data_IF_531458279547
#
_entry.id   IF_531458279547
#
_cell.length_a   1.000
_cell.length_b   1.000
_cell.length_c   1.000
_cell.angle_alpha   90.00
_cell.angle_beta   90.00
_cell.angle_gamma   90.00
#
_symmetry.space_group_name_H-M   'P 1'
#
loop_
_entity.id
_entity.type
_entity.pdbx_description
1 polymer ?
#
# COMPACT_ATOMS: atom_id res chain seq x y z
N UNK A 1 -21.85 -0.67 -19.32
CA UNK A 1 -20.91 -0.16 -19.80
C UNK A 1 -19.84 -1.31 -19.40
N UNK A 2 -18.93 -1.73 -20.60
CA UNK A 2 -18.01 -2.73 -20.58
C UNK A 2 -16.96 -1.90 -20.92
N UNK A 3 -15.53 -2.02 -20.63
CA UNK A 3 -14.13 -1.78 -20.06
C UNK A 3 -13.42 -2.41 -21.51
N UNK A 4 -12.87 -1.55 -22.15
CA UNK A 4 -12.21 -2.13 -23.31
C UNK A 4 -11.05 -3.10 -23.30
N UNK A 5 -10.40 -3.78 -23.41
CA UNK A 5 -8.93 -4.72 -23.29
C UNK A 5 -7.63 -3.62 -23.16
N UNK A 6 -7.94 -1.78 -23.61
CA UNK A 6 -6.33 -1.67 -22.81
C UNK A 6 -6.99 -1.26 -21.55
N UNK A 7 -8.42 -1.13 -21.35
CA UNK A 7 -8.65 -0.53 -19.80
C UNK A 7 -8.47 -1.61 -18.82
N UNK A 8 -8.75 -2.77 -19.37
CA UNK A 8 -8.67 -4.23 -18.15
C UNK A 8 -7.19 -4.44 -18.45
N UNK A 9 -6.37 -4.67 -19.39
CA UNK A 9 -4.94 -4.40 -19.03
C UNK A 9 -4.07 -3.84 -17.85
N UNK A 10 -4.18 -2.82 -18.29
CA UNK A 10 -3.58 -1.57 -17.03
C UNK A 10 -4.18 -1.66 -15.48
N UNK A 11 -5.45 -2.16 -15.84
CA UNK A 11 -6.10 -2.22 -14.62
C UNK A 11 -5.54 -3.44 -13.54
N UNK A 12 -5.43 -5.03 -14.13
CA UNK A 12 -4.71 -5.91 -14.09
C UNK A 12 -3.31 -5.92 -13.66
N UNK A 13 -2.67 -4.73 -14.54
CA UNK A 13 -1.10 -4.25 -13.69
C UNK A 13 -1.08 -3.44 -12.35
N UNK A 14 -2.33 -2.57 -12.88
CA UNK A 14 -1.94 -1.79 -11.75
C UNK A 14 -2.40 -3.06 -10.34
N UNK A 15 -3.38 -3.62 -10.32
CA UNK A 15 -3.67 -4.47 -9.20
C UNK A 15 -2.85 -5.22 -8.96
N UNK A 16 -2.20 -5.87 -9.49
CA UNK A 16 -0.72 -7.09 -9.79
C UNK A 16 0.28 -6.59 -8.80
N UNK A 17 0.76 -5.30 -9.28
CA UNK A 17 1.74 -4.00 -8.57
C UNK A 17 1.48 -3.86 -7.22
N UNK A 18 0.14 -2.92 -6.97
CA UNK A 18 0.04 -2.84 -5.82
C UNK A 18 -0.08 -4.09 -4.89
N UNK A 19 -0.70 -5.33 -4.96
CA UNK A 19 -0.62 -6.41 -4.43
C UNK A 19 0.58 -7.06 -4.54
N UNK A 20 1.64 -6.88 -5.21
CA UNK A 20 2.87 -7.53 -5.04
C UNK A 20 2.69 -9.19 -5.38
N UNK A 21 2.11 -9.49 -6.74
CA UNK A 21 1.50 -10.64 -6.98
C UNK A 21 2.64 -10.63 -8.66
N UNK A 22 3.38 -10.98 -8.43
CA UNK A 22 4.62 -11.02 -9.50
C UNK A 22 3.98 -11.73 -10.29
N UNK A 23 3.55 -13.20 -10.41
CA UNK A 23 3.28 -14.13 -11.31
C UNK A 23 2.19 -13.54 -12.02
N UNK A 24 0.97 -12.59 -11.55
CA UNK A 24 -0.33 -11.70 -12.58
C UNK A 24 0.35 -11.08 -13.09
N UNK A 25 1.63 -10.18 -12.38
CA UNK A 25 2.23 -8.90 -13.18
C UNK A 25 2.87 -9.29 -14.43
N UNK A 26 3.34 -10.07 -14.02
CA UNK A 26 4.25 -10.67 -15.51
C UNK A 26 3.21 -11.16 -17.10
N UNK A 27 2.07 -11.86 -16.20
CA UNK A 27 1.03 -12.28 -17.45
C UNK A 27 0.35 -10.93 -18.01
N UNK A 28 0.05 -10.14 -17.41
CA UNK A 28 -0.39 -8.65 -17.71
C UNK A 28 0.23 -7.81 -18.00
N UNK A 29 1.20 -7.55 -17.80
CA UNK A 29 2.63 -7.53 -18.25
C UNK A 29 2.38 -7.71 -20.12
N UNK A 30 2.70 -9.04 -20.36
CA UNK A 30 2.86 -9.80 -21.42
C UNK A 30 1.61 -9.45 -22.71
N UNK A 31 0.24 -9.44 -21.40
CA UNK A 31 -1.18 -9.42 -22.55
C UNK A 31 -0.73 -7.81 -22.71
N UNK A 32 -0.85 -7.03 -21.96
CA UNK A 32 -0.20 -5.73 -22.59
C UNK A 32 0.40 -5.44 -23.65
N UNK A 33 1.36 -5.84 -23.53
CA UNK A 33 2.48 -5.52 -24.61
C UNK A 33 1.98 -6.22 -26.00
N UNK A 34 1.46 -7.38 -25.92
CA UNK A 34 0.83 -8.27 -27.36
C UNK A 34 -0.19 -7.45 -27.70
N UNK A 35 -1.06 -6.64 -26.67
CA UNK A 35 -2.44 -6.03 -27.22
C UNK A 35 -1.36 -4.28 -28.37
N UNK A 36 -0.26 -4.28 -27.74
CA UNK A 36 0.34 -3.27 -28.68
C UNK A 36 0.32 -1.89 -27.73
N UNK A 37 0.73 -2.04 -26.69
CA UNK A 37 0.58 -0.89 -25.65
C UNK A 37 1.85 -0.28 -25.76
N UNK A 38 2.31 1.01 -25.37
CA UNK A 38 3.80 1.20 -25.28
C UNK A 38 4.27 0.82 -23.97
N UNK A 39 5.75 0.58 -24.05
CA UNK A 39 6.51 0.20 -22.52
C UNK A 39 6.21 1.47 -21.19
N UNK A 40 6.36 2.62 -22.55
CA UNK A 40 6.52 3.61 -21.30
C UNK A 40 4.84 3.85 -21.15
N UNK A 41 3.86 3.73 -21.47
CA UNK A 41 2.67 3.30 -20.76
C UNK A 41 2.71 2.66 -19.87
N UNK A 42 3.19 1.41 -19.63
CA UNK A 42 3.30 -0.09 -18.62
C UNK A 42 3.71 1.05 -17.80
N UNK A 43 4.94 1.43 -17.93
CA UNK A 43 5.78 1.97 -16.76
C UNK A 43 5.15 2.88 -15.75
N UNK A 44 4.51 4.43 -16.62
CA UNK A 44 3.70 4.89 -15.73
C UNK A 44 2.39 4.77 -15.06
N UNK A 45 1.77 3.29 -15.54
CA UNK A 45 0.44 2.53 -14.31
C UNK A 45 2.03 2.23 -13.46
N UNK A 46 3.21 1.36 -13.76
CA UNK A 46 3.47 0.42 -12.77
C UNK A 46 4.08 1.56 -11.71
N UNK A 47 4.45 2.57 -12.08
CA UNK A 47 4.58 3.71 -11.10
C UNK A 47 4.32 3.98 -10.06
N UNK A 48 2.68 4.35 -10.97
CA UNK A 48 1.62 5.03 -10.21
C UNK A 48 0.85 3.70 -9.03
N UNK A 49 0.90 2.83 -9.50
CA UNK A 49 0.51 1.85 -8.49
C UNK A 49 1.84 1.26 -7.57
N UNK A 50 2.74 1.35 -7.81
CA UNK A 50 3.86 1.61 -6.40
C UNK A 50 4.05 2.16 -5.66
N UNK A 51 3.22 3.78 -5.89
CA UNK A 51 3.13 4.72 -4.58
C UNK A 51 1.80 4.09 -3.46
N UNK A 52 0.49 3.74 -4.09
CA UNK A 52 -0.27 2.71 -3.80
C UNK A 52 0.40 1.30 -2.56
N UNK A 53 1.13 0.94 -3.26
CA UNK A 53 2.05 -0.43 -2.63
C UNK A 53 2.89 0.40 -1.44
N UNK A 54 3.56 1.43 -1.74
CA UNK A 54 4.17 2.01 -0.58
C UNK A 54 3.34 2.88 1.00
N UNK A 55 2.34 2.61 0.48
CA UNK A 55 1.44 3.67 1.83
C UNK A 55 1.05 2.34 2.78
N UNK A 56 0.46 1.08 2.76
CA UNK A 56 0.62 -0.06 3.39
C UNK A 56 1.96 -0.60 4.39
N UNK A 57 3.09 -0.52 2.95
CA UNK A 57 4.38 -0.68 3.31
C UNK A 57 5.07 0.32 4.75
N UNK A 58 4.56 1.37 4.67
CA UNK A 58 4.98 2.74 5.47
C UNK A 58 4.01 2.39 6.47
N UNK A 59 2.79 2.14 6.50
CA UNK A 59 1.81 1.97 7.69
C UNK A 59 2.56 1.02 8.98
N UNK A 60 2.89 -0.24 8.39
CA UNK A 60 3.42 -1.49 9.03
C UNK A 60 5.06 -0.84 9.72
N UNK A 61 5.84 -0.33 9.05
CA UNK A 61 6.71 0.56 9.15
C UNK A 61 6.29 0.88 10.69
N UNK A 62 5.82 2.25 10.55
CA UNK A 62 5.34 3.24 11.88
C UNK A 62 5.21 2.33 12.43
N UNK A 63 3.90 1.45 12.73
CA UNK A 63 3.46 0.71 13.73
C UNK A 63 4.55 -0.11 14.27
N UNK A 64 5.51 -0.92 13.58
CA UNK A 64 6.13 -1.14 14.20
C UNK A 64 7.63 -0.99 15.09
N UNK A 65 7.94 0.00 14.82
CA UNK A 65 8.46 1.39 14.55
C UNK A 65 8.11 2.25 16.32
N UNK A 66 6.67 2.12 16.40
CA UNK A 66 6.03 2.53 18.13
C UNK A 66 6.04 1.24 19.03
N UNK A 67 5.61 0.46 18.11
CA UNK A 67 5.92 -1.46 19.30
C UNK A 67 7.03 -1.55 19.92
N UNK A 68 8.61 -0.95 19.03
CA UNK A 68 9.69 -1.77 19.64
C UNK A 68 9.64 -0.48 20.34
N UNK A 69 9.84 1.12 19.99
CA UNK A 69 9.86 2.14 20.69
C UNK A 69 8.88 1.84 22.14
N UNK A 70 8.42 1.39 22.25
CA UNK A 70 7.56 1.45 23.97
C UNK A 70 8.11 0.14 24.70
N UNK A 71 9.50 0.43 24.76
CA UNK A 71 10.35 0.03 25.72
C UNK A 71 10.23 1.08 27.11
N UNK A 72 9.50 0.78 27.96
CA UNK A 72 8.96 1.70 29.04
C UNK A 72 8.40 2.89 29.22
N UNK A 73 6.85 2.77 28.75
CA UNK A 73 6.13 3.31 29.72
C UNK A 73 6.17 3.53 30.82
N UNK A 74 7.04 5.37 31.42
CA UNK A 74 7.40 5.07 33.10
C UNK A 74 6.43 4.72 33.08
N UNK A 75 5.86 4.03 34.47
CA UNK A 75 5.03 4.14 35.45
C UNK A 75 4.05 5.32 35.92
N UNK A 76 3.46 5.72 35.20
CA UNK A 76 2.74 7.28 35.57
C UNK A 76 2.79 7.39 37.38
N UNK A 77 3.08 7.77 38.26
CA UNK A 77 2.67 8.05 39.49
C UNK A 77 1.68 8.34 39.75
N UNK A 78 0.82 7.87 40.06
CA UNK A 78 -0.30 9.06 40.42
C UNK A 78 -0.06 9.51 41.41
N UNK A 79 -0.14 11.35 41.24
CA UNK A 79 0.19 12.29 42.10
C UNK A 79 -2.06 12.80 42.38
N UNK A 80 -2.24 13.32 43.70
CA UNK A 80 -3.45 13.64 43.92
C UNK A 80 -3.88 14.78 42.65
N UNK A 81 -3.22 15.26 42.17
CA UNK A 81 -3.53 15.95 41.03
C UNK A 81 -3.74 15.89 39.50
N UNK A 82 -3.66 14.43 38.72
CA UNK A 82 -4.03 13.77 38.01
C UNK A 82 -5.34 13.86 37.37
N UNK A 83 -5.58 15.15 36.66
CA UNK A 83 -7.12 15.28 35.81
C UNK A 83 -7.44 14.39 35.28
N UNK A 84 -7.05 13.01 35.31
CA UNK A 84 -7.49 12.13 34.23
C UNK A 84 -8.66 11.64 34.24
N UNK A 85 -9.83 12.17 33.97
CA UNK A 85 -11.12 12.35 34.53
C UNK A 85 -11.78 10.43 34.40
N UNK A 86 -11.32 9.86 35.42
CA UNK A 86 -12.93 8.76 36.06
C UNK A 86 -14.03 10.38 36.53
N UNK A 87 -15.00 10.38 35.06
CA UNK A 87 -16.38 10.46 34.83
C UNK A 87 -17.01 9.30 34.53
N UNK A 88 -17.71 9.10 35.18
CA UNK A 88 -19.03 8.12 35.23
C UNK A 88 -19.42 8.09 33.83
#
# INVERSE_FOLDING_TARGET
>A
MSLDQRTIALTQISAAVACNALATLRVAVTEALALGLAAQEIEEVINLAKEIQQQPISHVSHLTNQLLRESKKHPHEHSDQCGCGCGN
#
